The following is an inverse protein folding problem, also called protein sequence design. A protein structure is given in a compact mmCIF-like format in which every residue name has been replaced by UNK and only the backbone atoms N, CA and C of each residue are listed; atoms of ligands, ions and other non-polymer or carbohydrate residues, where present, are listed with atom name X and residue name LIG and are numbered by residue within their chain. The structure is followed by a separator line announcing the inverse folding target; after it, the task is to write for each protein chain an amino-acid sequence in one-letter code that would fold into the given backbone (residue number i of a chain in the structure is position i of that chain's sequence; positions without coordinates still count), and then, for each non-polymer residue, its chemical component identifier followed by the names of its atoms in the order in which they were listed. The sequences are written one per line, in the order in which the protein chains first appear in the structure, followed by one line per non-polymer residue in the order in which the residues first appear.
data_IF_539379527685
#
_entry.id   IF_539379527685
#
_cell.length_a   1.000
_cell.length_b   1.000
_cell.length_c   1.000
_cell.angle_alpha   90.00
_cell.angle_beta   90.00
_cell.angle_gamma   90.00
#
_symmetry.space_group_name_H-M   'P 1'
#
loop_
_entity.id
_entity.type
_entity.pdbx_description
1 polymer ?
#
# COMPACT_ATOMS: atom_id res chain seq x y z
N UNK A 1 10.53 -7.96 7.01
CA UNK A 1 9.23 -8.16 6.93
C UNK A 1 9.27 -7.97 4.78
N UNK A 2 8.39 -9.60 4.52
CA UNK A 2 8.08 -9.39 3.14
C UNK A 2 6.35 -9.38 2.95
N UNK A 3 5.76 -8.58 2.06
CA UNK A 3 4.07 -8.71 1.87
C UNK A 3 4.38 -8.77 0.29
N UNK A 4 3.34 -10.12 0.07
CA UNK A 4 2.90 -10.28 -1.15
C UNK A 4 1.22 -8.98 -1.76
N UNK A 5 1.80 -8.16 -2.32
CA UNK A 5 0.37 -7.70 -2.28
C UNK A 5 -0.04 -7.95 -3.36
N UNK A 6 -1.55 -8.36 -3.55
CA UNK A 6 -2.55 -8.97 -4.69
C UNK A 6 -3.48 -8.07 -4.45
N UNK A 7 -3.70 -7.02 -5.59
CA UNK A 7 -4.39 -5.89 -5.54
C UNK A 7 -5.21 -6.12 -6.78
N UNK A 8 -6.27 -6.15 -7.68
CA UNK A 8 -7.28 -6.17 -8.40
C UNK A 8 -7.71 -4.87 -8.19
N UNK A 9 -7.93 -3.81 -9.09
CA UNK A 9 -8.93 -2.54 -9.19
C UNK A 9 -8.76 -1.75 -10.64
N UNK A 10 -9.57 -1.62 -10.86
CA UNK A 10 -9.99 -0.48 -12.17
C UNK A 10 -9.22 -0.85 -13.18
N UNK A 11 -9.16 -2.04 -13.49
CA UNK A 11 -7.69 -2.73 -14.62
C UNK A 11 -6.36 -2.66 -14.22
N UNK A 12 -6.59 -2.32 -13.05
CA UNK A 12 -4.85 -2.47 -12.37
C UNK A 12 -4.67 -4.13 -12.07
N UNK A 13 -3.79 -4.80 -12.09
CA UNK A 13 -3.86 -6.19 -11.22
C UNK A 13 -1.77 -5.85 -10.95
N UNK A 14 -1.86 -6.08 -9.50
CA UNK A 14 -0.37 -5.79 -9.00
C UNK A 14 -0.78 -6.94 -8.16
N UNK A 15 0.66 -8.07 -8.39
CA UNK A 15 0.76 -9.14 -7.84
C UNK A 15 2.17 -9.22 -7.71
N UNK A 16 2.56 -8.83 -6.64
CA UNK A 16 4.17 -8.25 -6.18
C UNK A 16 4.49 -8.89 -4.73
N UNK A 17 5.87 -9.08 -4.88
CA UNK A 17 6.36 -9.34 -2.89
C UNK A 17 7.07 -7.71 -2.98
N UNK A 18 6.79 -7.13 -1.86
CA UNK A 18 7.17 -6.06 -1.38
C UNK A 18 8.19 -6.32 -0.43
N UNK A 19 9.63 -6.42 -0.07
CA UNK A 19 10.61 -6.47 0.91
C UNK A 19 10.70 -5.33 1.67
N UNK A 20 10.73 -4.99 2.86
CA UNK A 20 11.42 -3.95 3.99
C UNK A 20 11.35 -4.16 5.35
N UNK A 21 12.61 -3.56 5.75
CA UNK A 21 12.71 -3.95 7.07
C UNK A 21 11.71 -3.36 8.35
N UNK A 22 11.23 -2.33 8.15
CA UNK A 22 9.94 -1.60 8.64
C UNK A 22 8.56 -1.28 7.74
N UNK A 23 7.56 -1.28 8.27
CA UNK A 23 6.51 -1.16 7.57
C UNK A 23 6.52 0.02 6.90
N UNK A 24 7.58 0.73 7.45
CA UNK A 24 7.45 2.33 6.66
C UNK A 24 7.96 2.12 5.18
N UNK A 25 9.07 1.06 5.63
CA UNK A 25 9.94 0.84 4.28
C UNK A 25 9.58 -0.07 3.33
N UNK A 26 8.62 -0.78 3.73
CA UNK A 26 7.51 -1.75 2.75
C UNK A 26 6.32 -0.59 2.29
N UNK A 27 5.99 0.31 3.05
CA UNK A 27 4.82 1.58 2.27
C UNK A 27 5.48 1.95 1.62
N UNK A 28 6.83 2.73 1.76
CA UNK A 28 7.38 3.89 1.15
C UNK A 28 8.07 3.15 -0.20
N UNK A 29 8.38 1.59 -0.52
CA UNK A 29 8.20 0.74 -1.35
C UNK A 29 7.01 1.07 -2.61
N UNK A 30 6.08 0.46 -1.60
CA UNK A 30 4.52 0.84 -2.54
C UNK A 30 4.70 1.93 -3.35
N UNK A 31 4.46 3.41 -2.21
CA UNK A 31 4.71 4.61 -2.87
C UNK A 31 5.52 4.85 -3.75
N UNK A 32 6.72 4.55 -4.17
CA UNK A 32 7.41 4.46 -5.32
C UNK A 32 7.08 3.73 -6.44
N UNK A 33 6.37 2.70 -6.60
CA UNK A 33 6.13 2.36 -7.50
C UNK A 33 4.75 2.84 -7.94
N UNK A 34 3.41 3.35 -7.02
CA UNK A 34 2.27 4.07 -7.50
C UNK A 34 2.78 5.54 -8.34
N UNK A 35 3.67 5.99 -7.51
CA UNK A 35 4.34 7.32 -7.88
C UNK A 35 4.87 7.14 -10.00
N UNK A 36 5.71 5.87 -9.72
CA UNK A 36 6.03 5.77 -11.26
C UNK A 36 5.46 5.71 -12.16
N UNK A 37 3.97 4.57 -11.83
CA UNK A 37 2.80 4.25 -12.77
C UNK A 37 1.81 5.79 -13.27
N UNK A 38 2.33 6.18 -12.06
CA UNK A 38 0.92 7.56 -12.40
C UNK A 38 1.54 8.42 -13.34
N UNK A 39 3.10 8.61 -13.68
CA UNK A 39 3.82 9.31 -14.71
C UNK A 39 4.08 10.60 -13.55
N UNK A 40 5.14 11.34 -14.30
CA UNK A 40 5.98 12.34 -14.16
C UNK A 40 5.69 13.48 -12.92
N UNK A 41 4.18 14.39 -13.10
CA UNK A 41 3.49 15.20 -12.40
C UNK A 41 3.11 14.25 -11.59
N UNK A 42 1.74 14.07 -11.71
CA UNK A 42 1.41 12.78 -10.44
C UNK A 42 2.17 12.21 -9.53
N UNK A 43 2.94 11.77 -9.99
CA UNK A 43 4.03 10.50 -9.52
C UNK A 43 5.05 11.30 -8.34
N UNK A 44 5.41 12.86 -8.91
CA UNK A 44 5.98 13.99 -8.26
C UNK A 44 5.57 14.27 -6.94
N UNK A 45 4.21 14.86 -7.37
CA UNK A 45 3.00 14.49 -5.80
C UNK A 45 2.99 13.44 -4.57
N UNK A 46 3.09 12.07 -5.54
CA UNK A 46 2.74 10.98 -4.37
C UNK A 46 4.41 11.00 -3.95
N UNK A 47 5.39 11.40 -4.69
CA UNK A 47 6.60 10.97 -3.68
C UNK A 47 6.92 11.92 -2.70
N UNK A 48 6.22 13.37 -2.97
CA UNK A 48 6.50 14.22 -1.53
C UNK A 48 5.94 13.97 -0.78
N UNK A 49 5.27 12.90 -0.84
CA UNK A 49 4.08 12.34 0.69
C UNK A 49 5.18 11.69 1.45
N UNK A 50 4.97 12.07 3.15
CA UNK A 50 5.39 10.51 3.98
C UNK A 50 4.80 9.67 3.62
N UNK A 51 5.16 7.95 3.95
CA UNK A 51 4.94 6.84 3.67
C UNK A 51 3.60 6.64 4.76
N UNK A 52 3.57 7.53 5.48
CA UNK A 52 1.86 7.67 6.43
C UNK A 52 0.68 8.21 5.53
N UNK A 53 1.17 9.42 5.10
CA UNK A 53 0.06 10.52 4.50
C UNK A 53 -0.19 9.62 3.25
N UNK A 54 1.22 8.92 2.49
CA UNK A 54 0.15 8.25 1.26
C UNK A 54 -0.60 7.21 1.41
N UNK A 55 -0.56 6.25 2.85
CA UNK A 55 -1.86 5.29 3.43
C UNK A 55 -2.48 5.65 3.43
N UNK A 56 -2.73 7.08 4.27
CA UNK A 56 -3.89 7.50 4.42
C UNK A 56 -5.03 8.26 3.44
N UNK A 57 -3.75 8.85 1.95
CA UNK A 57 -4.28 9.06 1.17
C UNK A 57 -5.12 7.77 0.43
N UNK A 58 -4.82 6.68 0.23
CA UNK A 58 -5.00 5.61 -0.33
C UNK A 58 -6.20 4.86 0.21
N UNK A 59 -6.72 4.77 1.56
CA UNK A 59 -7.63 4.85 2.37
C UNK A 59 -8.99 5.69 2.31
N UNK A 60 -8.54 6.47 2.24
CA UNK A 60 -9.43 7.50 1.63
C UNK A 60 -10.07 7.34 1.02
N UNK A 61 -8.89 7.46 -0.41
CA UNK A 61 -9.74 7.05 -1.82
C UNK A 61 -10.48 5.74 -2.07
N UNK A 62 -10.02 4.55 -1.75
CA UNK A 62 -10.37 3.34 -1.59
C UNK A 62 -12.12 3.25 -0.65
N UNK A 63 -12.14 3.94 0.59
CA UNK A 63 -13.30 4.49 0.86
C UNK A 63 -14.36 5.15 0.31
N UNK A 64 -13.84 6.00 -0.45
CA UNK A 64 -14.83 6.87 -1.65
C UNK A 64 -15.22 5.99 -2.99
N UNK A 65 -14.00 5.71 -3.15
CA UNK A 65 -14.60 4.52 -4.78
C UNK A 65 -15.54 3.20 -4.45
N UNK A 66 -15.02 2.63 -3.28
CA UNK A 66 -15.63 1.70 -2.68
C UNK A 66 -17.21 1.80 -1.99
N UNK A 67 -17.54 3.25 -1.52
CA UNK A 67 -18.59 3.46 -0.52
C UNK A 67 -18.29 3.26 0.99
N UNK A 68 -16.74 2.41 0.99
CA UNK A 68 -17.07 2.42 2.82
C UNK A 68 -16.39 3.06 3.53
N UNK A 69 -16.59 2.78 4.98
CA UNK A 69 -16.11 3.34 5.83
C UNK A 69 -14.61 2.67 6.85
N UNK A 70 -13.72 2.60 5.86
CA UNK A 70 -12.36 1.69 6.91
C UNK A 70 -12.00 3.11 7.55
N UNK A 71 -11.04 2.61 8.71
CA UNK A 71 -10.50 3.56 9.54
C UNK A 71 -9.23 4.27 8.99
N UNK A 72 -8.85 5.39 8.98
CA UNK A 72 -8.03 5.71 8.40
C UNK A 72 -6.69 5.60 8.98
N UNK A 73 -5.06 4.92 8.87
CA UNK A 73 -4.33 4.34 9.41
C UNK A 73 -3.76 5.23 10.28
N UNK A 74 -3.48 5.33 11.50
CA UNK A 74 -2.61 6.15 12.28
C UNK A 74 -1.03 5.95 12.04
N UNK A 75 -0.52 4.18 11.55
CA UNK A 75 0.42 4.14 11.69
C UNK A 75 0.65 3.36 10.10
N UNK A 76 1.65 2.82 9.65
CA UNK A 76 1.79 1.81 8.47
C UNK A 76 1.62 0.72 8.71
N UNK A 77 1.75 0.37 9.77
CA UNK A 77 1.53 -1.25 10.38
C UNK A 77 0.06 -1.36 10.10
N UNK A 78 -0.67 -0.40 11.01
CA UNK A 78 -2.30 -0.69 10.67
C UNK A 78 -2.82 -0.44 9.25
N UNK A 79 -1.93 0.53 8.21
CA UNK A 79 -2.35 -0.18 7.09
C UNK A 79 -1.87 -1.50 6.01
N UNK A 80 -0.71 -1.84 6.73
CA UNK A 80 -0.45 -3.68 5.93
C UNK A 80 -1.38 -3.93 6.83
N UNK A 81 -1.75 -4.12 8.04
CA UNK A 81 -2.74 -5.20 8.51
C UNK A 81 -4.14 -5.21 8.39
N UNK A 82 -4.35 -3.61 8.21
CA UNK A 82 -5.84 -3.95 6.94
C UNK A 82 -5.80 -4.16 5.66
N UNK A 83 -4.44 -4.18 5.16
CA UNK A 83 -3.96 -4.45 3.76
C UNK A 83 -5.21 -6.24 3.67
N UNK A 84 -3.89 -6.65 4.86
CA UNK A 84 -3.51 -7.83 5.34
C UNK A 84 -5.58 -8.76 5.34
N UNK A 85 -6.33 -7.95 6.49
CA UNK A 85 -7.85 -8.79 6.61
C UNK A 85 -8.64 -8.28 5.47
N UNK A 86 -8.34 -7.47 4.53
CA UNK A 86 -8.97 -7.30 3.39
C UNK A 86 -8.73 -8.26 1.78
N UNK A 87 -7.77 -8.82 2.53
CA UNK A 87 -7.16 -9.84 1.43
C UNK A 87 -6.29 -9.05 0.03
N UNK A 88 -6.20 -7.59 0.54
CA UNK A 88 -5.37 -6.92 -0.64
C UNK A 88 -3.61 -7.23 -0.44
N UNK A 89 -3.35 -8.00 0.83
CA UNK A 89 -2.02 -8.47 1.21
C UNK A 89 -2.04 -9.28 1.92
N UNK A 90 -0.91 -10.39 1.43
CA UNK A 90 -0.19 -11.17 2.45
C UNK A 90 1.27 -11.29 2.96
N UNK A 91 0.90 -11.15 4.34
CA UNK A 91 2.22 -11.37 4.96
C UNK A 91 2.82 -12.65 4.25
N UNK A 92 4.20 -12.15 3.21
CA UNK A 92 4.70 -14.05 3.20
C UNK A 92 6.19 -13.56 4.26
N UNK A 93 5.79 -14.76 5.41
CA UNK A 93 7.04 -15.34 6.55
C UNK A 93 7.82 -15.87 5.55
N UNK A 94 9.45 -15.59 5.64
CA UNK A 94 10.23 -16.18 4.75
C UNK A 94 9.88 -17.84 5.66
N UNK A 95 9.85 -18.88 4.77
CA UNK A 95 9.69 -19.94 5.22
C UNK A 95 10.86 -20.62 5.61
N UNK A 96 11.10 -20.56 7.18
CA UNK A 96 11.82 -21.68 7.76
C UNK A 96 11.60 -22.79 8.28
N UNK A 97 12.02 -23.36 6.87
CA UNK A 97 12.13 -24.63 6.76
C UNK A 97 12.01 -25.75 5.46
#
# INVERSE_FOLDING_TARGET
MKLHVHFEAGGMKVDEVVAGQSAEEVVASMQKRVAAELGFLKGAFVRAMTPLAFAQEVTRRYNSAMKESAPIPQTCEQFIDYGIDKNFATLVEDGGR
#
